data_IF_300550047706
#
_entry.id   IF_300550047706
#
_cell.length_a   1.000
_cell.length_b   1.000
_cell.length_c   1.000
_cell.angle_alpha   90.00
_cell.angle_beta   90.00
_cell.angle_gamma   90.00
#
_symmetry.space_group_name_H-M   'P 1'
#
loop_
_entity.id
_entity.type
_entity.pdbx_description
1 polymer ?
#
# COMPACT_ATOMS: atom_id res chain seq x y z
N UNK A 1 -27.06 47.48 -44.97
CA UNK A 1 -25.74 47.23 -44.21
C UNK A 1 -26.15 46.33 -42.92
N UNK A 2 -26.32 44.71 -43.34
CA UNK A 2 -26.59 43.78 -42.09
C UNK A 2 -25.24 43.53 -41.60
N UNK A 3 -25.47 43.82 -39.80
CA UNK A 3 -24.77 43.17 -38.73
C UNK A 3 -24.67 41.93 -38.36
N UNK A 4 -23.88 40.93 -38.51
CA UNK A 4 -23.21 39.87 -38.46
C UNK A 4 -23.36 39.55 -36.96
N UNK A 5 -23.92 38.82 -36.12
CA UNK A 5 -23.56 38.16 -35.18
C UNK A 5 -22.67 37.13 -34.90
N UNK A 6 -21.49 37.84 -34.31
CA UNK A 6 -20.83 36.77 -34.11
C UNK A 6 -21.22 35.59 -32.87
N UNK A 7 -21.44 34.38 -33.08
CA UNK A 7 -21.56 33.35 -32.35
C UNK A 7 -20.61 32.95 -31.40
N UNK A 8 -20.20 33.57 -30.08
CA UNK A 8 -19.06 33.02 -29.32
C UNK A 8 -19.34 31.34 -28.93
N UNK A 9 -18.38 30.45 -29.69
CA UNK A 9 -18.29 29.15 -28.78
C UNK A 9 -17.76 29.13 -27.55
N UNK A 10 -18.16 28.40 -26.86
CA UNK A 10 -17.41 28.42 -25.48
C UNK A 10 -16.18 27.52 -25.42
N UNK A 11 -14.99 27.81 -24.70
CA UNK A 11 -14.19 27.16 -24.86
C UNK A 11 -13.96 25.45 -24.50
N UNK A 12 -13.57 24.50 -25.51
CA UNK A 12 -13.31 23.74 -24.77
C UNK A 12 -12.25 23.30 -23.62
N UNK A 13 -12.87 22.77 -22.63
CA UNK A 13 -12.03 21.72 -21.58
C UNK A 13 -10.67 21.70 -22.06
N UNK A 14 -9.52 21.27 -21.67
CA UNK A 14 -8.73 20.72 -22.04
C UNK A 14 -8.96 19.39 -21.33
N UNK A 15 -8.75 18.34 -22.00
CA UNK A 15 -9.31 16.64 -21.61
C UNK A 15 -8.16 16.76 -20.62
N UNK A 16 -7.98 16.37 -19.34
CA UNK A 16 -7.39 15.85 -18.32
C UNK A 16 -6.59 14.26 -18.44
N UNK A 17 -5.41 14.77 -18.75
CA UNK A 17 -4.26 13.46 -19.09
C UNK A 17 -4.74 12.16 -18.66
N UNK A 18 -4.87 11.36 -19.55
CA UNK A 18 -5.19 10.23 -19.35
C UNK A 18 -4.92 9.20 -18.16
N UNK A 19 -4.95 9.36 -16.71
CA UNK A 19 -4.44 8.88 -15.38
C UNK A 19 -3.70 7.53 -15.66
N UNK A 20 -2.38 7.24 -15.43
CA UNK A 20 -1.69 6.36 -16.17
C UNK A 20 -2.16 5.30 -14.97
N UNK A 21 -2.67 3.94 -15.15
CA UNK A 21 -3.28 3.10 -14.62
C UNK A 21 -2.19 2.72 -13.34
N UNK A 22 -2.54 2.76 -12.20
CA UNK A 22 -2.17 2.38 -10.51
C UNK A 22 -1.11 1.68 -10.79
N UNK A 23 0.62 1.14 -10.66
CA UNK A 23 1.42 0.10 -11.05
C UNK A 23 0.94 -0.94 -9.25
N UNK A 24 0.20 -1.90 -9.37
CA UNK A 24 -0.11 -2.61 -8.30
C UNK A 24 1.16 -4.13 -8.35
N UNK A 25 2.09 -3.53 -9.00
CA UNK A 25 3.34 -4.56 -8.71
C UNK A 25 3.85 -4.99 -7.35
N UNK A 26 4.09 -6.21 -7.22
CA UNK A 26 4.29 -6.58 -5.75
C UNK A 26 6.29 -6.18 -5.84
N UNK A 27 6.44 -5.33 -4.28
CA UNK A 27 8.27 -5.68 -4.21
C UNK A 27 8.76 -6.67 -3.44
N UNK A 28 9.41 -7.65 -3.87
CA UNK A 28 9.99 -8.70 -3.53
C UNK A 28 11.04 -9.05 -2.88
N UNK A 29 11.26 -9.74 -1.38
CA UNK A 29 12.26 -9.57 -0.95
C UNK A 29 12.21 -11.14 0.18
N UNK A 30 13.66 -11.45 -0.20
CA UNK A 30 13.92 -12.85 0.15
C UNK A 30 14.39 -12.69 1.58
N UNK A 31 13.74 -13.93 2.28
CA UNK A 31 14.51 -14.33 3.53
C UNK A 31 15.65 -15.42 3.36
N UNK A 32 17.17 -15.48 3.58
CA UNK A 32 17.97 -16.21 3.22
C UNK A 32 18.68 -16.35 4.82
N UNK A 33 19.23 -17.45 4.89
CA UNK A 33 20.28 -17.88 5.46
C UNK A 33 21.98 -17.55 4.80
N UNK A 34 22.83 -16.73 5.67
CA UNK A 34 24.05 -16.73 5.10
C UNK A 34 25.08 -17.02 6.42
N UNK A 35 25.74 -18.06 6.23
CA UNK A 35 26.78 -18.68 6.95
C UNK A 35 28.10 -17.81 6.91
N UNK A 36 28.62 -17.23 8.23
CA UNK A 36 29.59 -16.14 8.38
C UNK A 36 30.18 -16.72 9.21
N UNK A 37 31.85 -16.18 9.55
CA UNK A 37 32.48 -16.57 10.42
C UNK A 37 32.41 -15.17 11.91
N UNK A 38 32.84 -15.59 13.26
CA UNK A 38 32.63 -15.23 13.94
C UNK A 38 33.05 -13.14 14.10
N UNK A 39 33.82 -13.35 13.67
CA UNK A 39 34.16 -11.69 12.71
C UNK A 39 32.78 -11.16 12.28
N UNK A 40 32.68 -11.35 11.53
CA UNK A 40 31.07 -10.49 10.56
C UNK A 40 30.10 -10.82 11.56
N UNK A 41 30.31 -11.68 12.06
CA UNK A 41 28.78 -11.76 12.94
C UNK A 41 28.88 -10.89 13.87
N UNK A 42 30.09 -10.87 14.60
CA UNK A 42 29.86 -9.60 15.21
C UNK A 42 30.02 -8.30 15.07
N UNK A 43 30.31 -7.90 13.81
CA UNK A 43 29.92 -6.52 12.84
C UNK A 43 28.38 -6.62 12.48
N UNK A 44 28.09 -7.38 12.22
CA UNK A 44 26.37 -7.21 11.80
C UNK A 44 25.36 -7.30 12.91
N UNK A 45 25.88 -8.11 13.70
CA UNK A 45 25.35 -7.54 15.17
C UNK A 45 25.22 -6.11 15.71
N UNK A 46 26.26 -5.61 15.65
CA UNK A 46 26.24 -4.18 15.91
C UNK A 46 26.29 -3.44 15.23
N UNK A 47 26.14 -3.21 13.59
CA UNK A 47 25.94 -2.44 12.99
C UNK A 47 24.66 -2.80 11.98
N UNK A 48 23.59 -4.12 12.43
CA UNK A 48 22.78 -4.70 11.33
C UNK A 48 23.05 -4.55 10.08
N UNK A 49 24.27 -4.56 9.82
CA UNK A 49 24.53 -4.80 7.89
C UNK A 49 26.15 -5.65 8.26
N UNK A 50 26.06 -6.01 6.96
CA UNK A 50 27.74 -6.70 6.90
C UNK A 50 27.94 -6.40 5.01
N UNK A 51 29.26 -7.21 4.85
CA UNK A 51 28.87 -7.16 3.61
C UNK A 51 29.86 -8.75 2.88
N UNK A 52 29.09 -9.07 1.79
CA UNK A 52 29.46 -11.26 1.91
C UNK A 52 30.86 -10.33 0.82
N UNK A 53 31.35 -12.04 0.61
CA UNK A 53 32.49 -12.08 -0.22
C UNK A 53 31.66 -12.02 -1.66
N UNK A 54 32.43 -11.53 -2.63
CA UNK A 54 32.06 -11.62 -4.20
C UNK A 54 31.84 -12.90 -4.36
N UNK A 55 30.57 -13.17 -5.42
CA UNK A 55 30.19 -14.48 -5.49
C UNK A 55 30.01 -15.79 -4.40
N UNK A 56 29.65 -15.27 -3.29
CA UNK A 56 29.10 -16.08 -2.59
C UNK A 56 27.70 -16.57 -2.63
N UNK A 57 26.93 -17.73 -2.66
CA UNK A 57 26.04 -17.91 -3.08
C UNK A 57 25.56 -18.28 -1.42
N UNK A 58 23.97 -17.45 -1.60
CA UNK A 58 22.78 -17.58 -0.44
C UNK A 58 21.67 -18.36 -0.55
N UNK A 59 21.32 -19.50 0.08
CA UNK A 59 20.59 -19.97 0.07
C UNK A 59 19.25 -19.11 0.61
N UNK A 60 17.95 -18.78 -0.55
CA UNK A 60 17.03 -18.72 -0.12
C UNK A 60 15.96 -19.47 0.62
N UNK A 61 15.66 -19.15 1.90
CA UNK A 61 14.58 -19.62 2.78
C UNK A 61 13.15 -19.36 2.33
N UNK A 62 12.53 -18.28 1.86
CA UNK A 62 11.29 -17.54 1.64
C UNK A 62 11.64 -16.42 0.74
N UNK A 63 10.84 -16.14 -0.47
CA UNK A 63 10.34 -15.23 -0.86
C UNK A 63 9.25 -15.01 -1.24
N UNK A 64 8.39 -13.38 -0.42
CA UNK A 64 7.54 -12.90 -0.26
C UNK A 64 7.37 -11.18 -0.77
N UNK A 65 6.08 -10.70 -0.63
CA UNK A 65 6.31 -9.46 -0.82
C UNK A 65 6.40 -8.80 0.12
N UNK A 66 7.53 -7.50 0.21
CA UNK A 66 7.39 -6.47 1.77
C UNK A 66 5.84 -6.18 1.92
N UNK A 67 5.39 -5.80 1.20
CA UNK A 67 3.95 -5.51 1.47
C UNK A 67 3.12 -6.38 1.77
N UNK A 68 2.11 -6.76 1.37
CA UNK A 68 1.32 -8.11 1.58
C UNK A 68 1.70 -9.19 2.33
N UNK A 69 3.03 -9.35 2.97
CA UNK A 69 3.71 -10.58 3.25
C UNK A 69 3.10 -12.08 2.98
N UNK A 70 2.74 -11.74 1.44
CA UNK A 70 2.23 -13.22 1.04
C UNK A 70 3.66 -13.83 0.04
N UNK A 71 3.60 -15.33 0.62
CA UNK A 71 5.04 -15.91 -0.09
C UNK A 71 4.84 -15.44 -1.79
N UNK A 72 5.51 -15.91 -2.51
CA UNK A 72 5.99 -15.41 -4.04
C UNK A 72 5.05 -17.17 -4.54
N UNK A 73 4.68 -17.73 -4.15
CA UNK A 73 3.98 -18.76 -5.10
C UNK A 73 2.46 -18.83 -5.04
N UNK A 74 2.07 -18.46 -4.28
CA UNK A 74 0.82 -18.19 -3.52
C UNK A 74 0.18 -16.30 -4.72
N UNK A 75 1.28 -15.36 -4.74
CA UNK A 75 0.28 -14.30 -5.59
C UNK A 75 1.12 -14.23 -6.56
N UNK A 76 2.10 -14.83 -7.64
CA UNK A 76 2.70 -14.36 -8.73
C UNK A 76 1.41 -14.63 -9.42
N UNK A 77 1.69 -13.81 -10.20
CA UNK A 77 0.37 -13.07 -11.40
C UNK A 77 -0.89 -12.38 -10.89
N UNK A 78 -0.59 -12.19 -9.54
CA UNK A 78 -1.79 -11.46 -9.28
C UNK A 78 -1.24 -10.18 -8.29
N UNK A 79 -2.72 -9.02 -8.31
CA UNK A 79 -2.15 -7.40 -7.79
C UNK A 79 -1.57 -7.54 -6.54
N UNK A 80 -0.95 -6.97 -6.10
CA UNK A 80 -0.59 -6.64 -4.66
C UNK A 80 -1.71 -5.90 -3.66
N UNK A 81 -2.39 -6.69 -3.05
CA UNK A 81 -3.55 -6.37 -1.96
C UNK A 81 -2.76 -5.71 -1.12
N UNK A 82 -2.04 -5.57 -0.74
CA UNK A 82 -1.78 -3.84 0.06
C UNK A 82 -1.91 -2.51 -0.65
N UNK A 83 -1.86 -2.64 -2.05
CA UNK A 83 -1.63 -1.61 -2.69
C UNK A 83 -3.08 -1.45 -3.03
N UNK A 84 -4.41 -2.36 -2.76
CA UNK A 84 -4.99 -2.38 -3.19
C UNK A 84 -5.94 -2.15 -1.40
N UNK A 85 -6.14 -3.18 -0.85
CA UNK A 85 -6.60 -2.89 0.31
C UNK A 85 -6.38 -3.33 1.60
N UNK A 86 -5.48 -2.27 2.48
CA UNK A 86 -4.23 -3.05 3.89
C UNK A 86 -5.08 -3.31 4.43
N UNK A 87 -6.82 -3.71 5.13
CA UNK A 87 -7.37 -4.99 5.75
C UNK A 87 -6.86 -6.15 5.74
N UNK A 88 -6.04 -6.80 4.76
CA UNK A 88 -5.66 -7.86 5.01
C UNK A 88 -4.44 -7.86 6.50
N UNK A 89 -3.53 -6.87 6.43
CA UNK A 89 -2.61 -6.81 7.44
C UNK A 89 -3.03 -6.21 8.68
N UNK A 90 -4.29 -5.85 8.52
CA UNK A 90 -4.61 -5.58 9.93
C UNK A 90 -5.86 -6.68 10.78
N UNK A 91 -5.97 -7.75 9.91
CA UNK A 91 -6.60 -8.44 10.37
C UNK A 91 -8.26 -8.14 9.86
N UNK A 92 -8.55 -7.57 9.03
CA UNK A 92 -9.92 -7.51 8.47
C UNK A 92 -10.52 -6.36 8.99
N UNK A 93 -11.51 -6.13 8.38
CA UNK A 93 -12.71 -4.95 8.45
C UNK A 93 -12.20 -4.69 9.79
N UNK A 94 -11.82 -3.48 10.16
CA UNK A 94 -12.22 -2.65 11.70
C UNK A 94 -13.31 -2.16 12.27
N UNK A 95 -14.56 -1.90 11.18
CA UNK A 95 -15.72 -1.91 11.09
C UNK A 95 -16.27 -2.83 11.63
N UNK A 96 -16.05 -4.18 11.41
CA UNK A 96 -16.40 -5.38 11.63
C UNK A 96 -15.78 -6.09 13.15
N UNK A 97 -14.52 -5.92 12.58
CA UNK A 97 -14.06 -5.75 14.48
C UNK A 97 -14.89 -5.61 15.84
N UNK A 98 -15.33 -6.72 16.55
CA UNK A 98 -15.88 -6.58 17.51
C UNK A 98 -15.20 -5.84 18.68
N UNK A 99 -15.22 -4.56 18.89
CA UNK A 99 -15.08 -3.40 19.80
C UNK A 99 -15.34 -3.99 20.57
N UNK A 100 -14.60 -3.64 21.54
CA UNK A 100 -16.12 -3.51 23.47
C UNK A 100 -17.25 -2.91 23.00
N UNK A 101 -18.27 -3.06 23.27
CA UNK A 101 -19.64 -2.27 23.22
C UNK A 101 -19.09 -0.59 22.84
N UNK A 102 -19.28 -0.01 22.03
CA UNK A 102 -19.33 0.98 21.71
C UNK A 102 -20.06 1.72 21.97
N UNK A 103 -20.55 2.53 22.66
CA UNK A 103 -21.73 3.82 23.20
C UNK A 103 -22.36 3.91 21.69
N UNK A 104 -23.54 3.81 21.30
CA UNK A 104 -24.64 4.11 20.18
C UNK A 104 -24.27 5.10 19.84
N UNK A 105 -23.87 5.17 18.28
CA UNK A 105 -23.35 6.71 17.48
C UNK A 105 -24.37 7.96 17.57
N UNK A 106 -23.95 8.90 17.88
CA UNK A 106 -24.84 10.04 17.98
C UNK A 106 -26.12 10.05 16.67
N UNK A 107 -26.92 10.50 17.15
CA UNK A 107 -28.25 10.31 15.91
C UNK A 107 -27.58 11.18 14.90
N UNK A 108 -27.80 10.69 13.45
CA UNK A 108 -27.14 11.04 12.49
C UNK A 108 -25.42 10.65 11.91
N UNK A 109 -25.05 10.01 12.61
CA UNK A 109 -23.83 9.74 11.96
C UNK A 109 -23.64 8.52 11.01
N UNK A 110 -23.31 8.34 9.65
CA UNK A 110 -23.04 8.04 8.96
C UNK A 110 -21.82 7.27 8.27
N UNK A 111 -21.64 5.82 8.72
CA UNK A 111 -20.03 5.31 8.92
C UNK A 111 -20.03 5.30 7.51
N UNK A 112 -18.94 6.04 6.64
CA UNK A 112 -18.46 5.89 5.40
C UNK A 112 -17.29 4.91 5.04
N UNK A 113 -17.90 3.81 3.73
CA UNK A 113 -16.73 2.83 3.78
C UNK A 113 -15.82 3.10 2.99
N UNK A 114 -14.21 3.24 3.19
CA UNK A 114 -13.38 3.89 2.75
C UNK A 114 -12.75 3.17 1.31
N UNK A 115 -11.93 4.08 0.31
CA UNK A 115 -11.64 3.64 -1.40
C UNK A 115 -11.02 2.13 -0.98
N UNK A 116 -11.43 1.56 -2.02
CA UNK A 116 -10.61 0.22 -2.42
C UNK A 116 -8.96 -0.03 -3.08
N UNK A 117 -8.65 2.00 -3.14
CA UNK A 117 -7.10 1.80 -3.94
C UNK A 117 -6.65 3.00 -2.37
N UNK A 118 -5.67 1.78 -2.31
CA UNK A 118 -4.63 3.10 -1.76
C UNK A 118 -3.49 3.93 -2.23
N UNK A 119 -4.36 5.16 -3.00
CA UNK A 119 -3.23 6.01 -3.48
C UNK A 119 -2.49 7.16 -2.07
N UNK A 120 -2.84 7.00 -0.76
CA UNK A 120 -2.15 7.79 0.39
C UNK A 120 -1.69 7.04 1.11
N UNK A 121 -1.53 5.41 0.96
CA UNK A 121 -0.81 4.70 2.30
C UNK A 121 -1.82 4.33 3.34
N UNK A 122 -1.70 4.28 4.12
CA UNK A 122 -1.76 4.19 5.66
C UNK A 122 -3.23 5.22 5.76
N UNK A 123 -2.44 6.90 5.61
CA UNK A 123 -3.10 7.95 5.65
C UNK A 123 -4.85 8.02 5.50
N UNK A 124 -4.79 7.04 4.03
CA UNK A 124 -5.97 6.89 3.88
C UNK A 124 -7.34 6.48 4.56
N UNK A 125 -6.43 5.40 5.59
CA UNK A 125 -7.05 5.06 6.66
C UNK A 125 -7.45 5.68 7.75
N UNK A 126 -6.47 6.73 8.04
CA UNK A 126 -6.60 7.63 9.30
C UNK A 126 -7.86 8.91 9.11
N UNK A 127 -7.74 9.20 7.97
CA UNK A 127 -8.77 10.33 7.54
C UNK A 127 -10.01 10.43 7.89
N UNK A 128 -10.96 9.15 7.90
CA UNK A 128 -12.50 8.93 8.25
C UNK A 128 -12.53 9.18 10.09
N UNK A 129 -11.59 8.80 10.84
CA UNK A 129 -11.49 9.04 12.22
C UNK A 129 -11.93 10.91 12.77
N UNK A 130 -12.79 11.39 12.41
CA UNK A 130 -12.97 12.70 13.21
C UNK A 130 -12.83 12.55 14.44
N UNK A 131 -11.71 13.15 15.40
CA UNK A 131 -11.48 13.02 16.74
C UNK A 131 -12.61 14.57 17.47
N UNK A 132 -13.54 14.30 18.15
CA UNK A 132 -13.99 15.06 18.76
C UNK A 132 -12.88 16.11 19.47
N UNK A 133 -13.01 17.19 19.28
CA UNK A 133 -11.71 18.54 19.92
C UNK A 133 -12.70 18.48 21.68
#
# INVERSE_FOLDING_TARGET
>A
MVKAEAKTTPPETPAEPAETPPDLSHTWVVAAEIQVEPRIASIADFRGSFKTAAGQRVDALEVYCKGCRRPYDEVKGQDCEEKVDNRHLIGGDQSTRKKRKLPPPPRGAKIIPGDKVQRRGINAYMAGVSRPR
#
